data_IF_584708411175
#
_entry.id   IF_584708411175
#
_cell.length_a   1.000
_cell.length_b   1.000
_cell.length_c   1.000
_cell.angle_alpha   90.00
_cell.angle_beta   90.00
_cell.angle_gamma   90.00
#
_symmetry.space_group_name_H-M   'P 1'
#
loop_
_entity.id
_entity.type
_entity.pdbx_description
1 polymer ?
#
# COMPACT_ATOMS: atom_id res chain seq x y z
N UNK A 1 3.20 -12.16 11.52
CA UNK A 1 3.66 -11.78 13.45
C UNK A 1 2.93 -12.54 14.32
N UNK A 2 2.00 -12.57 14.60
CA UNK A 2 0.71 -13.24 15.42
C UNK A 2 0.89 -14.71 15.13
N UNK A 3 1.17 -14.98 13.99
CA UNK A 3 1.26 -16.72 13.46
C UNK A 3 2.92 -16.95 13.71
N UNK A 4 3.82 -16.09 14.05
CA UNK A 4 4.81 -16.42 14.53
C UNK A 4 5.34 -16.64 15.70
N UNK A 5 4.14 -16.15 16.64
CA UNK A 5 4.54 -16.56 18.25
C UNK A 5 3.45 -17.63 18.21
N UNK A 6 3.02 -18.46 17.46
CA UNK A 6 2.77 -19.88 17.42
C UNK A 6 1.36 -19.59 17.69
N UNK A 7 0.48 -18.16 18.31
CA UNK A 7 -1.18 -18.17 18.34
C UNK A 7 -1.78 -18.75 17.11
N UNK A 8 -2.99 -19.11 17.32
CA UNK A 8 -4.11 -19.23 16.14
C UNK A 8 -4.36 -17.88 15.70
N UNK A 9 -4.54 -17.64 14.29
CA UNK A 9 -4.84 -16.56 14.19
C UNK A 9 -5.83 -16.51 12.91
N UNK A 10 -6.84 -15.31 12.83
CA UNK A 10 -7.34 -15.48 11.89
C UNK A 10 -7.39 -14.30 11.15
N UNK A 11 -7.36 -14.06 9.89
CA UNK A 11 -7.22 -12.68 9.19
C UNK A 11 -8.04 -12.79 8.22
N UNK A 12 -8.61 -11.41 7.90
CA UNK A 12 -9.77 -11.38 6.64
C UNK A 12 -10.42 -10.20 7.43
N UNK A 13 -11.96 -9.83 6.37
CA UNK A 13 -12.98 -8.73 6.74
C UNK A 13 -12.88 -8.24 5.25
N UNK A 14 -12.58 -7.05 5.17
CA UNK A 14 -12.39 -6.15 3.77
C UNK A 14 -12.04 -6.90 2.67
N UNK A 15 -11.04 -7.14 3.08
CA UNK A 15 -9.70 -7.99 2.40
C UNK A 15 -9.64 -9.77 2.58
N UNK A 16 -9.68 -10.79 1.98
CA UNK A 16 -9.27 -11.80 2.12
C UNK A 16 -10.79 -12.32 2.46
N UNK A 17 -10.65 -13.46 3.35
CA UNK A 17 -12.38 -14.34 3.65
C UNK A 17 -13.30 -13.28 4.55
N UNK A 18 -14.55 -13.22 4.34
CA UNK A 18 -15.56 -12.80 5.27
C UNK A 18 -15.25 -13.87 6.87
N UNK A 19 -14.99 -13.44 7.62
CA UNK A 19 -14.52 -13.68 9.04
C UNK A 19 -16.12 -14.21 9.53
N UNK A 20 -17.42 -13.86 9.23
CA UNK A 20 -18.44 -15.05 9.62
C UNK A 20 -18.70 -16.03 8.99
N UNK A 21 -17.87 -16.58 8.00
CA UNK A 21 -17.87 -17.84 7.72
C UNK A 21 -17.44 -18.98 8.15
N UNK A 22 -16.21 -18.34 9.42
CA UNK A 22 -15.63 -19.32 10.29
C UNK A 22 -16.07 -19.12 11.90
N UNK A 23 -16.65 -18.31 12.11
CA UNK A 23 -17.14 -18.06 13.34
C UNK A 23 -17.07 -19.17 14.36
N UNK A 24 -17.68 -20.61 13.84
CA UNK A 24 -17.86 -21.53 14.37
C UNK A 24 -16.52 -21.93 14.67
N UNK A 25 -15.52 -21.90 13.97
CA UNK A 25 -14.31 -22.72 14.48
C UNK A 25 -13.36 -21.64 15.56
N UNK A 26 -13.79 -20.59 15.86
CA UNK A 26 -13.07 -19.51 16.37
C UNK A 26 -13.05 -20.05 18.28
N UNK A 27 -11.91 -19.51 18.60
CA UNK A 27 -11.47 -19.71 20.35
C UNK A 27 -11.25 -18.48 20.85
N UNK A 28 -11.74 -18.35 21.88
CA UNK A 28 -11.56 -17.10 22.67
C UNK A 28 -10.11 -16.72 23.02
N UNK A 29 -9.10 -17.86 22.58
CA UNK A 29 -7.78 -17.58 22.88
C UNK A 29 -7.23 -17.11 21.71
N UNK A 30 -7.99 -17.06 20.35
CA UNK A 30 -7.52 -17.03 19.20
C UNK A 30 -7.53 -15.36 18.89
N UNK A 31 -6.60 -15.26 17.83
CA UNK A 31 -6.51 -13.73 17.66
C UNK A 31 -6.87 -13.54 16.62
N UNK A 32 -7.93 -12.49 16.08
CA UNK A 32 -8.52 -12.01 15.01
C UNK A 32 -7.41 -10.63 14.68
N UNK A 33 -7.39 -10.47 12.92
CA UNK A 33 -6.62 -9.27 12.61
C UNK A 33 -7.55 -9.63 11.75
N UNK A 34 -8.64 -8.13 11.48
CA UNK A 34 -9.78 -7.65 10.72
C UNK A 34 -9.21 -6.24 9.84
N UNK A 35 -8.84 -6.30 8.35
CA UNK A 35 -9.44 -5.44 7.63
C UNK A 35 -10.87 -4.42 7.77
N UNK A 36 -11.11 -3.42 7.98
CA UNK A 36 -12.53 -2.74 7.86
C UNK A 36 -12.19 -1.53 7.15
N UNK A 37 -13.29 -1.31 6.15
CA UNK A 37 -13.54 -0.14 5.26
C UNK A 37 -14.89 0.77 6.04
N UNK A 38 -14.46 2.31 5.67
CA UNK A 38 -15.12 3.17 6.09
C UNK A 38 -16.68 2.70 5.81
N UNK A 39 -16.68 2.24 4.69
CA UNK A 39 -18.16 1.50 4.77
C UNK A 39 -19.04 0.26 5.10
N UNK A 40 -18.07 -0.16 6.04
CA UNK A 40 -18.37 -1.05 7.34
C UNK A 40 -18.52 -0.48 8.89
N UNK A 41 -17.13 0.62 8.74
CA UNK A 41 -17.18 1.22 10.16
C UNK A 41 -18.53 2.20 10.24
N UNK A 42 -18.77 2.97 9.09
CA UNK A 42 -20.26 3.99 9.05
C UNK A 42 -21.51 3.15 9.66
N UNK A 43 -21.34 1.49 9.52
CA UNK A 43 -22.41 0.75 10.66
C UNK A 43 -21.78 0.42 12.03
N UNK A 44 -20.58 0.63 12.31
CA UNK A 44 -20.45 -0.01 13.59
C UNK A 44 -21.05 0.91 14.67
N UNK A 45 -21.22 0.31 16.18
CA UNK A 45 -21.27 1.22 17.49
C UNK A 45 -20.91 0.40 18.01
N UNK A 46 -19.32 -0.27 18.17
CA UNK A 46 -18.39 -0.93 18.85
C UNK A 46 -17.83 -0.93 18.12
N UNK A 47 -16.07 -0.72 18.57
CA UNK A 47 -14.91 -0.67 18.83
C UNK A 47 -14.12 -2.03 19.23
N UNK A 48 -12.94 -2.13 18.22
CA UNK A 48 -11.98 -3.52 18.61
C UNK A 48 -11.39 -2.47 19.59
N UNK A 49 -10.85 -3.49 20.89
CA UNK A 49 -10.05 -3.25 21.71
C UNK A 49 -8.48 -2.96 21.30
N UNK A 50 -7.80 -3.01 20.43
CA UNK A 50 -6.57 -2.85 19.91
C UNK A 50 -7.57 -2.56 18.11
N UNK A 51 -6.84 -0.88 18.29
CA UNK A 51 -6.95 -0.65 16.55
C UNK A 51 -6.07 0.21 16.03
N UNK A 52 -6.23 0.38 14.72
CA UNK A 52 -5.19 1.16 14.17
C UNK A 52 -6.14 1.96 12.61
N UNK A 53 -5.71 3.63 12.67
CA UNK A 53 -5.67 4.21 11.67
C UNK A 53 -4.56 4.80 11.38
N UNK A 54 -4.45 4.14 9.59
CA UNK A 54 -2.80 4.04 9.38
C UNK A 54 -2.90 5.52 8.16
N UNK A 55 -3.92 5.98 8.28
CA UNK A 55 -3.79 7.18 6.97
C UNK A 55 -5.59 7.69 6.96
N UNK A 56 -5.82 9.33 6.95
CA UNK A 56 -7.01 9.56 6.40
C UNK A 56 -6.74 10.81 5.12
N UNK A 57 -6.93 10.38 4.32
CA UNK A 57 -6.53 10.98 2.49
C UNK A 57 -7.98 10.98 2.10
N UNK A 58 -8.20 11.90 0.52
CA UNK A 58 -9.47 11.73 0.14
C UNK A 58 -9.13 10.44 -0.60
N UNK A 59 -10.21 9.69 -0.28
CA UNK A 59 -11.18 8.88 -0.88
C UNK A 59 -12.96 8.40 -0.40
N UNK A 60 -13.07 7.62 -2.07
CA UNK A 60 -14.44 7.54 -1.46
C UNK A 60 -15.69 8.18 -1.64
N UNK A 61 -15.07 9.70 -1.48
CA UNK A 61 -15.75 10.72 -1.88
C UNK A 61 -17.27 10.72 -2.47
N UNK A 62 -17.44 9.84 -3.44
CA UNK A 62 -18.28 9.95 -4.18
C UNK A 62 -19.82 9.23 -3.22
N UNK A 63 -19.11 8.22 -2.62
CA UNK A 63 -20.01 8.06 -1.60
C UNK A 63 -20.17 9.01 -0.35
N UNK A 64 -18.70 9.01 0.15
CA UNK A 64 -18.98 9.90 1.43
C UNK A 64 -19.75 11.48 1.76
N UNK A 65 -19.45 11.72 -0.40
CA UNK A 65 -19.80 13.62 0.04
C UNK A 65 -18.53 14.29 0.45
N UNK A 66 -18.37 14.15 1.79
CA UNK A 66 -17.05 14.96 1.87
C UNK A 66 -15.94 14.43 2.69
N UNK A 67 -14.88 14.53 2.89
CA UNK A 67 -13.87 14.58 3.97
C UNK A 67 -14.03 14.37 5.40
N UNK A 68 -15.10 14.78 6.36
CA UNK A 68 -15.92 15.33 7.28
C UNK A 68 -16.35 13.97 7.40
N UNK A 69 -17.33 13.11 6.69
CA UNK A 69 -17.58 12.23 6.34
C UNK A 69 -17.47 11.36 6.62
N UNK A 70 -16.17 10.96 5.54
CA UNK A 70 -15.41 9.78 5.39
C UNK A 70 -14.13 9.85 6.67
N UNK A 71 -14.08 10.82 7.40
CA UNK A 71 -13.35 10.82 8.53
C UNK A 71 -13.92 10.17 10.24
N UNK A 72 -15.45 10.94 9.91
CA UNK A 72 -16.39 10.69 10.55
C UNK A 72 -16.57 8.92 11.10
N UNK A 73 -16.86 8.16 9.49
CA UNK A 73 -17.13 6.92 9.75
C UNK A 73 -16.06 6.03 9.82
N UNK A 74 -14.80 6.18 9.93
CA UNK A 74 -13.55 5.95 9.82
C UNK A 74 -13.24 6.45 11.64
N UNK A 75 -13.41 6.89 11.98
CA UNK A 75 -13.22 7.44 13.53
C UNK A 75 -14.45 6.16 14.38
N UNK A 76 -15.54 5.97 13.76
CA UNK A 76 -16.24 4.59 14.82
C UNK A 76 -15.13 3.09 14.85
N UNK A 77 -14.12 3.12 14.66
CA UNK A 77 -12.93 2.19 14.90
C UNK A 77 -12.17 2.34 16.50
N UNK A 78 -12.59 3.92 16.73
CA UNK A 78 -12.14 4.15 18.23
C UNK A 78 -12.72 4.89 18.65
N UNK A 79 -14.08 5.04 18.34
CA UNK A 79 -15.22 5.79 19.48
C UNK A 79 -15.25 5.67 20.09
N UNK A 80 -15.76 4.27 20.32
CA UNK A 80 -16.38 3.52 21.57
C UNK A 80 -15.25 2.64 22.23
N UNK A 81 -13.93 2.40 21.83
CA UNK A 81 -13.14 2.49 22.88
C UNK A 81 -13.19 2.82 24.22
N UNK A 82 -12.91 2.11 25.50
CA UNK A 82 -12.37 2.27 26.39
C UNK A 82 -11.30 2.79 27.19
N UNK A 83 -10.94 2.87 28.32
CA UNK A 83 -9.45 3.63 28.60
C UNK A 83 -8.42 2.25 28.68
N UNK A 84 -8.95 1.28 28.91
CA UNK A 84 -8.12 -0.24 29.18
C UNK A 84 -8.29 -0.41 27.37
N UNK A 85 -8.06 0.17 26.40
CA UNK A 85 -7.95 -0.56 24.72
C UNK A 85 -6.80 0.72 24.54
N UNK A 86 -6.66 0.06 22.94
CA UNK A 86 -5.38 1.11 22.50
C UNK A 86 -5.67 1.48 20.70
N UNK A 87 -5.36 2.62 21.03
CA UNK A 87 -5.14 3.40 19.72
C UNK A 87 -4.07 3.63 18.76
N UNK A 88 -4.04 3.08 17.68
CA UNK A 88 -2.76 3.16 17.12
C UNK A 88 -2.87 4.36 16.07
N UNK A 89 -2.19 4.99 15.90
CA UNK A 89 -2.29 6.30 15.03
C UNK A 89 -1.07 6.61 14.38
N UNK A 90 -1.10 7.32 13.15
CA UNK A 90 0.37 7.65 12.47
C UNK A 90 0.23 9.25 12.89
N UNK A 91 1.69 9.46 13.26
CA UNK A 91 2.26 10.61 13.46
C UNK A 91 2.70 11.56 12.03
N UNK A 92 2.38 11.33 11.32
CA UNK A 92 3.10 11.38 10.48
C UNK A 92 1.63 11.98 9.28
N UNK A 93 0.67 11.35 9.66
CA UNK A 93 -0.75 12.25 8.55
C UNK A 93 -1.72 12.71 9.56
N UNK A 94 -1.67 14.12 9.43
CA UNK A 94 -2.51 14.71 9.88
C UNK A 94 -3.97 14.24 10.32
N UNK A 95 -4.49 13.73 9.27
CA UNK A 95 -6.14 12.72 9.42
C UNK A 95 -5.84 12.15 10.38
N UNK A 96 -5.04 11.11 10.40
CA UNK A 96 -5.03 10.45 11.39
C UNK A 96 -5.01 10.78 12.99
N UNK A 97 -4.02 12.21 13.19
CA UNK A 97 -3.64 12.73 13.86
C UNK A 97 -4.51 13.54 14.44
N UNK A 98 -5.46 14.10 13.55
CA UNK A 98 -7.18 14.95 14.20
C UNK A 98 -7.86 13.80 15.09
N UNK A 99 -7.78 12.35 14.87
CA UNK A 99 -8.48 11.61 15.81
C UNK A 99 -8.05 10.96 16.86
N UNK A 100 -7.05 12.07 17.71
CA UNK A 100 -6.35 11.47 18.51
C UNK A 100 -7.07 12.19 19.92
N UNK A 101 -7.67 13.00 19.73
CA UNK A 101 -8.89 13.43 20.39
C UNK A 101 -10.05 13.15 21.56
N UNK A 102 -10.18 11.93 20.22
CA UNK A 102 -11.12 10.69 20.63
C UNK A 102 -11.04 9.85 21.19
N UNK A 103 -9.62 9.61 21.54
CA UNK A 103 -8.93 8.42 22.12
C UNK A 103 -8.98 8.47 23.78
N UNK A 104 -9.62 7.46 23.81
CA UNK A 104 -9.72 7.37 25.58
C UNK A 104 -8.55 6.48 26.37
N UNK A 105 -8.21 5.50 25.50
CA UNK A 105 -7.11 4.43 26.22
C UNK A 105 -5.55 5.14 25.86
N UNK A 106 -4.95 4.17 25.55
CA UNK A 106 -3.57 3.97 25.37
C UNK A 106 -3.51 4.55 23.90
N UNK A 107 -2.72 5.59 23.64
CA UNK A 107 -2.70 6.09 22.31
C UNK A 107 -1.28 5.30 22.18
N UNK A 108 -0.95 4.78 21.20
CA UNK A 108 0.62 4.46 20.20
C UNK A 108 0.83 4.98 19.03
N UNK A 109 1.64 5.43 18.40
CA UNK A 109 2.10 6.18 17.58
C UNK A 109 3.22 5.55 16.66
N UNK A 110 2.80 5.63 15.49
CA UNK A 110 4.26 5.53 14.47
C UNK A 110 4.75 6.34 13.43
N UNK A 111 5.62 6.67 13.20
CA UNK A 111 6.00 7.64 12.53
C UNK A 111 7.88 7.24 11.57
N UNK A 112 7.53 8.30 10.48
CA UNK A 112 9.61 7.62 10.22
C UNK A 112 10.01 9.10 10.18
N UNK A 113 9.39 10.13 10.62
CA UNK A 113 10.16 11.51 10.61
C UNK A 113 10.89 11.77 12.32
N UNK A 114 9.81 11.49 13.31
CA UNK A 114 9.71 11.66 14.77
C UNK A 114 9.78 10.69 15.53
N UNK A 115 10.76 11.08 16.55
CA UNK A 115 10.33 10.06 17.83
C UNK A 115 9.68 9.67 18.57
N UNK A 116 9.21 8.72 18.70
CA UNK A 116 7.74 8.92 19.69
C UNK A 116 7.81 7.98 20.76
N UNK A 117 7.12 8.37 21.77
CA UNK A 117 7.71 8.02 22.96
C UNK A 117 7.10 6.88 23.33
N UNK A 118 5.73 6.20 22.57
CA UNK A 118 5.06 5.29 22.68
C UNK A 118 4.62 4.46 21.33
N UNK A 119 4.93 3.44 21.06
CA UNK A 119 4.75 3.21 19.66
C UNK A 119 6.18 2.81 18.61
N UNK A 120 5.86 3.02 17.77
CA UNK A 120 7.35 2.77 16.93
C UNK A 120 7.73 3.79 15.45
N UNK A 121 8.91 3.92 16.05
CA UNK A 121 9.51 5.27 14.90
C UNK A 121 10.37 4.77 14.06
N UNK A 122 11.08 5.51 13.01
CA UNK A 122 12.68 5.33 12.30
C UNK A 122 13.79 6.29 12.61
N UNK A 123 14.93 5.87 13.18
CA UNK A 123 15.74 6.82 13.76
C UNK A 123 17.59 6.16 13.01
N UNK A 124 18.13 6.96 12.04
CA UNK A 124 19.40 6.29 11.49
C UNK A 124 19.45 4.88 11.10
N UNK A 125 18.24 4.95 10.42
CA UNK A 125 18.06 3.75 9.43
C UNK A 125 17.73 2.55 10.00
N UNK A 126 17.06 2.85 11.22
CA UNK A 126 16.61 1.48 11.88
C UNK A 126 15.13 1.67 12.14
N UNK A 127 14.93 0.64 12.32
CA UNK A 127 13.45 0.63 13.18
C UNK A 127 13.33 0.19 14.73
N UNK A 128 12.66 1.37 15.21
CA UNK A 128 12.66 1.23 16.82
C UNK A 128 11.28 0.89 17.76
N UNK A 129 11.30 0.32 18.94
CA UNK A 129 9.54 0.09 19.26
C UNK A 129 9.92 1.55 20.68
N UNK A 130 9.22 1.61 21.03
CA UNK A 130 9.13 2.73 22.48
C UNK A 130 7.41 2.31 23.08
N UNK A 131 7.90 2.52 24.63
CA UNK A 131 6.98 1.98 25.59
C UNK A 131 7.11 2.91 27.35
N UNK A 132 6.62 3.97 26.60
CA UNK A 132 6.62 4.84 28.42
C UNK A 132 7.82 4.76 29.00
N UNK A 133 9.04 5.37 28.17
CA UNK A 133 10.60 5.64 28.20
C UNK A 133 11.50 4.57 28.08
N UNK A 134 11.07 3.07 27.90
CA UNK A 134 11.87 1.93 27.40
C UNK A 134 11.80 2.38 25.81
N UNK A 135 13.14 2.24 25.17
CA UNK A 135 12.92 2.23 24.12
C UNK A 135 14.00 0.90 23.46
N UNK A 136 13.44 0.29 22.37
CA UNK A 136 14.48 -1.21 22.00
C UNK A 136 14.43 -1.09 20.00
N UNK A 137 15.46 -1.47 19.61
CA UNK A 137 15.77 -1.45 18.37
C UNK A 137 15.44 -3.29 17.55
N UNK A 138 14.06 -3.11 16.84
CA UNK A 138 13.57 -4.03 16.06
C UNK A 138 14.53 -4.68 15.05
N UNK A 139 14.78 -3.64 14.10
CA UNK A 139 15.47 -4.22 13.05
C UNK A 139 15.72 -3.22 12.42
N UNK A 140 17.11 -3.25 11.40
CA UNK A 140 17.16 -2.26 10.02
C UNK A 140 16.72 -2.23 9.10
N UNK A 141 16.51 -0.85 8.20
CA UNK A 141 15.45 -0.48 7.38
C UNK A 141 16.28 -1.95 6.20
N UNK A 142 17.01 -2.40 6.22
CA UNK A 142 17.61 -3.16 4.75
C UNK A 142 17.20 -4.34 5.28
N UNK A 143 16.75 -4.87 6.95
CA UNK A 143 16.29 -6.39 6.48
C UNK A 143 14.69 -6.31 6.54
N UNK A 144 14.30 -5.38 6.26
CA UNK A 144 13.20 -5.36 5.67
C UNK A 144 12.56 -5.57 4.11
N UNK A 145 12.01 -6.74 4.24
CA UNK A 145 11.66 -7.69 2.70
C UNK A 145 10.85 -6.44 1.56
N UNK A 146 9.86 -5.34 2.31
CA UNK A 146 9.00 -4.74 1.21
C UNK A 146 10.14 -3.52 0.84
N UNK A 147 9.90 -3.07 -0.32
CA UNK A 147 10.07 -2.11 -0.92
C UNK A 147 9.29 -0.82 -0.39
N UNK A 148 10.10 0.28 -0.22
CA UNK A 148 9.01 2.24 -0.12
C UNK A 148 8.61 2.19 1.12
N UNK A 149 8.34 3.02 1.14
CA UNK A 149 8.20 4.14 2.86
C UNK A 149 7.12 3.59 3.51
N UNK A 150 6.22 3.71 2.43
CA UNK A 150 5.08 3.44 3.15
C UNK A 150 4.69 2.33 3.55
N UNK A 151 5.12 1.22 3.45
CA UNK A 151 5.50 0.01 3.33
C UNK A 151 6.43 -0.46 4.99
N UNK A 152 7.18 1.03 4.90
CA UNK A 152 8.16 0.64 6.47
C UNK A 152 6.80 1.39 7.69
N UNK A 153 5.92 2.45 7.63
CA UNK A 153 5.28 2.40 7.77
C UNK A 153 4.42 1.40 8.14
N UNK A 154 3.93 1.42 7.41
CA UNK A 154 2.80 -0.33 7.82
C UNK A 154 3.24 -1.30 8.55
N UNK A 155 5.00 -1.84 8.49
CA UNK A 155 5.43 -2.44 9.35
C UNK A 155 5.69 -1.73 10.96
N UNK A 156 5.90 -0.64 10.99
CA UNK A 156 5.44 0.15 12.10
C UNK A 156 4.46 -0.39 13.08
N UNK A 157 3.46 0.38 12.31
CA UNK A 157 1.82 0.24 12.90
C UNK A 157 1.95 -1.49 13.03
N UNK A 158 2.02 -2.36 12.07
CA UNK A 158 1.94 -3.55 12.27
C UNK A 158 2.44 -4.29 13.99
N UNK A 159 3.78 -4.01 13.98
CA UNK A 159 4.91 -4.27 15.18
C UNK A 159 3.81 -3.35 16.80
N UNK A 160 3.21 -2.11 16.37
CA UNK A 160 2.58 -1.63 17.83
C UNK A 160 1.52 -2.52 17.88
N UNK A 161 0.55 -3.19 16.39
CA UNK A 161 -0.42 -3.83 16.81
C UNK A 161 -0.13 -5.30 17.52
N UNK A 162 0.93 -5.74 16.76
CA UNK A 162 1.29 -7.52 17.33
C UNK A 162 1.99 -7.13 18.99
N UNK A 163 2.28 -5.79 19.37
CA UNK A 163 3.10 -5.99 20.84
C UNK A 163 2.07 -5.97 21.69
N UNK A 164 0.70 -4.79 21.15
CA UNK A 164 -0.22 -4.81 22.11
C UNK A 164 -1.05 -5.32 22.40
N UNK A 165 -0.76 -6.59 21.34
CA UNK A 165 -1.80 -8.00 21.84
C UNK A 165 -0.60 -8.92 22.20
N UNK A 166 0.81 -8.87 22.43
CA UNK A 166 1.41 -9.74 23.89
C UNK A 166 2.41 -10.53 22.78
N UNK A 167 2.09 -10.47 21.66
CA UNK A 167 3.58 -10.68 20.57
C UNK A 167 5.44 -10.38 20.60
N UNK A 168 5.57 -11.45 21.31
CA UNK A 168 6.92 -11.32 21.56
C UNK A 168 8.11 -10.75 20.29
N UNK A 169 9.31 -9.69 21.06
CA UNK A 169 9.75 -8.93 20.19
C UNK A 169 10.36 -10.00 19.50
N UNK A 170 11.33 -10.89 19.70
CA UNK A 170 11.66 -11.86 19.23
C UNK A 170 11.07 -12.42 17.53
N UNK A 171 9.41 -12.79 18.07
CA UNK A 171 8.25 -13.32 16.92
C UNK A 171 8.24 -12.01 15.97
N UNK A 172 7.93 -10.97 16.72
CA UNK A 172 7.64 -9.57 15.28
C UNK A 172 8.83 -9.41 14.79
N UNK A 173 10.19 -9.49 15.33
CA UNK A 173 11.41 -9.09 14.63
C UNK A 173 11.46 -10.23 13.48
N UNK A 174 11.12 -11.24 14.18
CA UNK A 174 11.61 -12.18 12.63
C UNK A 174 10.74 -12.42 11.44
N UNK A 175 9.12 -11.95 12.27
CA UNK A 175 7.55 -12.29 11.18
C UNK A 175 7.67 -10.75 10.10
N UNK A 176 9.23 -9.76 10.51
CA UNK A 176 9.34 -8.69 9.69
C UNK A 176 10.24 -9.41 8.46
N UNK A 177 11.27 -9.79 8.88
CA UNK A 177 12.62 -10.49 8.60
C UNK A 177 11.83 -11.34 7.00
N UNK A 178 11.04 -12.32 7.82
CA UNK A 178 10.18 -13.02 6.90
C UNK A 178 9.22 -13.37 6.31
N UNK A 179 8.82 -11.44 5.91
CA UNK A 179 7.64 -11.91 5.45
C UNK A 179 7.80 -11.27 4.01
N UNK A 180 6.49 -12.36 3.26
CA UNK A 180 6.61 -11.95 2.00
C UNK A 180 5.80 -10.89 1.01
N UNK A 181 6.29 -10.12 0.21
CA UNK A 181 5.40 -9.29 -0.08
C UNK A 181 3.96 -9.95 -0.36
N UNK A 182 2.88 -9.41 -0.65
CA UNK A 182 1.17 -9.73 -0.56
C UNK A 182 1.69 -9.68 -2.40
N UNK A 183 0.89 -10.58 -3.07
CA UNK A 183 0.76 -10.77 -4.50
C UNK A 183 -0.46 -9.40 -5.00
N UNK A 184 0.40 -8.44 -6.31
CA UNK A 184 0.04 -7.62 -6.79
C UNK A 184 -0.25 -6.53 -5.90
N UNK A 185 0.73 -6.60 -4.78
CA UNK A 185 1.85 -5.37 -4.34
C UNK A 185 3.14 -5.17 -4.37
N UNK A 186 3.63 -4.36 -5.14
CA UNK A 186 4.89 -4.71 -5.64
C UNK A 186 5.97 -6.08 -5.68
N UNK A 187 4.97 -6.41 -5.96
CA UNK A 187 5.01 -7.99 -6.47
C UNK A 187 6.42 -8.05 -7.57
N UNK A 188 7.66 -8.65 -7.05
CA UNK A 188 9.02 -8.99 -8.14
C UNK A 188 8.07 -10.02 -8.97
N UNK A 189 7.57 -10.19 -10.08
CA UNK A 189 7.62 -11.05 -10.71
C UNK A 189 8.30 -11.70 -11.64
N UNK A 190 9.47 -11.31 -12.09
CA UNK A 190 10.26 -12.01 -13.03
C UNK A 190 11.22 -11.00 -13.24
N UNK A 191 12.80 -11.54 -13.16
CA UNK A 191 13.81 -10.47 -13.78
C UNK A 191 14.39 -11.38 -15.40
N UNK A 192 14.31 -10.40 -16.08
CA UNK A 192 14.87 -10.57 -17.55
C UNK A 192 16.05 -9.89 -17.58
N UNK A 193 17.28 -10.69 -18.08
CA UNK A 193 18.09 -9.72 -18.58
C UNK A 193 18.94 -8.43 -18.24
N UNK A 194 18.37 -8.45 -16.72
CA UNK A 194 18.87 -7.57 -15.83
C UNK A 194 17.31 -6.86 -15.41
N UNK A 195 16.47 -6.66 -15.99
CA UNK A 195 14.86 -5.51 -15.97
C UNK A 195 14.32 -6.49 -15.27
N UNK A 196 13.81 -5.89 -13.97
CA UNK A 196 12.89 -6.13 -13.05
C UNK A 196 11.12 -5.60 -13.61
N UNK A 197 10.38 -6.63 -13.66
CA UNK A 197 8.76 -6.61 -13.82
C UNK A 197 8.49 -7.02 -12.58
N UNK A 198 7.51 -5.53 -12.22
CA UNK A 198 6.94 -5.33 -10.98
C UNK A 198 5.19 -5.86 -10.96
N UNK A 199 4.78 -5.96 -10.60
CA UNK A 199 3.15 -6.19 -10.79
C UNK A 199 2.88 -5.59 -9.40
N UNK A 200 2.08 -4.05 -9.14
CA UNK A 200 1.28 -3.20 -8.32
C UNK A 200 0.05 -2.94 -9.01
N UNK A 201 -0.82 -4.13 -9.59
CA UNK A 201 -2.42 -3.48 -10.06
C UNK A 201 -3.06 -3.26 -9.37
N UNK A 202 -2.71 -3.26 -7.90
CA UNK A 202 -3.46 -2.90 -6.76
C UNK A 202 -3.69 -1.37 -6.36
N UNK A 203 -2.79 -0.95 -7.25
CA UNK A 203 -2.73 1.04 -7.31
C UNK A 203 -3.74 1.09 -8.58
N UNK A 204 -4.91 1.16 -7.72
CA UNK A 204 -6.60 1.80 -8.38
C UNK A 204 -6.91 3.04 -8.11
N UNK A 205 -5.35 3.86 -7.97
CA UNK A 205 -5.44 5.19 -7.42
C UNK A 205 -3.94 5.82 -7.42
N UNK A 206 -4.41 7.60 -8.10
CA UNK A 206 -3.41 8.57 -8.58
C UNK A 206 -2.16 7.93 -6.89
N UNK A 207 -2.70 8.41 -6.05
CA UNK A 207 -2.13 8.13 -4.77
C UNK A 207 -1.14 7.32 -4.42
N UNK A 208 -1.65 6.12 -4.79
CA UNK A 208 -1.47 4.10 -4.94
C UNK A 208 0.17 4.32 -5.74
N UNK A 209 -0.40 5.09 -7.01
CA UNK A 209 1.06 4.87 -8.24
C UNK A 209 1.81 6.15 -7.86
N UNK A 210 1.76 6.66 -7.19
CA UNK A 210 2.42 7.88 -6.36
C UNK A 210 3.76 6.92 -5.60
N UNK A 211 2.81 6.25 -4.50
CA UNK A 211 3.59 5.44 -3.68
C UNK A 211 4.53 4.14 -4.16
N UNK A 212 4.09 3.86 -5.41
CA UNK A 212 5.04 2.82 -6.16
C UNK A 212 6.25 3.60 -7.00
N UNK A 213 5.72 4.91 -7.18
CA UNK A 213 6.74 5.01 -7.86
C UNK A 213 8.07 5.54 -7.36
N UNK A 214 7.81 5.56 -5.66
CA UNK A 214 8.33 6.30 -4.92
C UNK A 214 8.90 5.08 -4.15
N UNK A 215 8.85 4.19 -4.52
CA UNK A 215 9.89 3.08 -3.95
C UNK A 215 10.60 2.12 -4.80
N UNK A 216 11.23 2.98 -5.63
CA UNK A 216 11.96 2.72 -6.84
C UNK A 216 13.12 3.95 -6.90
N UNK A 217 14.46 3.33 -6.73
CA UNK A 217 15.88 4.30 -7.58
C UNK A 217 16.32 4.13 -9.17
N UNK A 218 15.66 2.73 -9.50
CA UNK A 218 16.22 2.52 -10.60
C UNK A 218 15.26 2.99 -11.89
N UNK A 219 15.87 3.06 -12.69
CA UNK A 219 15.37 3.94 -14.24
C UNK A 219 13.42 3.47 -14.33
N UNK A 220 12.02 4.01 -14.04
CA UNK A 220 11.09 3.20 -14.74
C UNK A 220 10.50 3.72 -15.77
N UNK A 221 10.02 2.05 -16.28
CA UNK A 221 8.74 2.48 -17.31
C UNK A 221 7.47 1.83 -16.65
N UNK A 222 6.92 2.63 -16.87
CA UNK A 222 5.69 2.51 -15.74
C UNK A 222 4.68 2.07 -16.79
N UNK A 223 3.64 1.22 -16.44
CA UNK A 223 2.72 0.98 -17.07
C UNK A 223 1.14 1.28 -16.23
N UNK A 224 0.25 2.49 -16.83
CA UNK A 224 -0.49 3.00 -16.35
C UNK A 224 -2.07 3.14 -17.44
N UNK A 225 -2.85 3.04 -16.18
CA UNK A 225 -4.55 2.91 -17.12
C UNK A 225 -5.37 2.42 -16.47
N UNK A 226 -6.13 2.03 -16.75
CA UNK A 226 -7.83 1.30 -16.44
C UNK A 226 -8.80 2.54 -16.51
N UNK A 227 -9.94 2.91 -15.84
CA UNK A 227 -10.82 4.02 -15.43
C UNK A 227 -10.54 4.71 -14.25
N UNK A 228 -11.45 5.65 -15.03
CA UNK A 228 -11.14 6.88 -13.65
C UNK A 228 -12.14 6.71 -12.86
N UNK A 229 -11.84 7.25 -11.92
CA UNK A 229 -13.56 7.64 -10.56
C UNK A 229 -13.40 9.14 -10.14
N UNK A 230 -13.02 10.17 -11.52
CA UNK A 230 -12.88 11.77 -10.94
C UNK A 230 -12.22 12.06 -10.20
N UNK A 231 -10.73 10.96 -10.20
CA UNK A 231 -9.70 11.50 -9.34
C UNK A 231 -8.77 12.48 -9.57
N UNK A 232 -7.67 12.94 -8.69
CA UNK A 232 -6.99 14.11 -9.20
C UNK A 232 -5.63 13.78 -9.62
N UNK A 233 -5.62 14.06 -10.41
CA UNK A 233 -4.13 13.41 -11.55
C UNK A 233 -2.99 14.25 -11.29
N UNK A 234 -3.29 15.58 -11.03
CA UNK A 234 -2.21 16.90 -11.14
C UNK A 234 -0.76 16.33 -10.96
N UNK A 235 -0.37 15.93 -9.35
CA UNK A 235 0.53 15.24 -9.20
C UNK A 235 1.37 14.15 -9.37
N UNK A 236 0.35 13.20 -9.77
CA UNK A 236 0.77 12.10 -10.64
C UNK A 236 1.82 12.04 -11.84
N UNK A 237 1.42 12.95 -12.47
CA UNK A 237 1.74 13.45 -14.10
C UNK A 237 2.93 14.32 -13.38
N UNK A 238 2.82 15.24 -12.52
CA UNK A 238 4.42 15.96 -12.28
C UNK A 238 4.77 14.72 -11.65
N UNK A 239 4.88 13.86 -11.04
CA UNK A 239 5.80 12.80 -10.55
C UNK A 239 6.16 11.96 -11.80
N UNK A 240 5.78 11.54 -12.59
CA UNK A 240 5.79 10.69 -14.01
C UNK A 240 6.71 11.54 -14.99
N UNK A 241 6.57 12.81 -14.56
CA UNK A 241 7.44 13.69 -15.79
C UNK A 241 9.21 13.41 -15.07
N UNK A 242 8.65 13.39 -13.60
CA UNK A 242 10.04 13.73 -13.05
C UNK A 242 10.98 12.16 -12.90
N UNK A 243 10.10 10.95 -12.74
CA UNK A 243 10.83 10.15 -11.81
C UNK A 243 10.93 8.87 -12.77
N UNK A 244 9.98 9.11 -14.24
CA UNK A 244 9.79 7.33 -15.12
C UNK A 244 10.40 8.14 -16.40
N UNK A 245 11.11 6.96 -16.86
CA UNK A 245 11.88 7.00 -18.59
C UNK A 245 11.14 7.02 -19.34
N UNK A 246 9.81 5.83 -19.40
CA UNK A 246 9.05 5.73 -20.66
C UNK A 246 7.72 5.52 -20.01
N UNK A 247 6.68 5.80 -20.30
CA UNK A 247 5.32 5.30 -19.58
C UNK A 247 4.30 5.07 -20.93
N UNK A 248 3.94 3.75 -20.86
CA UNK A 248 2.68 3.11 -21.69
C UNK A 248 1.27 3.44 -21.33
N UNK A 249 0.58 3.41 -22.13
CA UNK A 249 -0.53 4.06 -21.48
C UNK A 249 -1.82 3.25 -22.22
N UNK A 250 -2.62 2.52 -21.11
CA UNK A 250 -3.35 1.27 -22.05
C UNK A 250 -5.02 1.58 -21.03
N UNK A 251 -5.83 1.25 -21.27
CA UNK A 251 -7.37 1.14 -20.88
C UNK A 251 -7.91 2.84 -21.39
N UNK A 252 -9.05 2.72 -20.18
CA UNK A 252 -10.42 4.14 -21.03
C UNK A 252 -9.55 5.47 -20.46
N UNK A 253 -8.15 5.18 -19.16
CA UNK A 253 -7.97 6.41 -19.50
C UNK A 253 -6.98 6.79 -20.17
N UNK A 254 -6.17 6.09 -21.22
CA UNK A 254 -5.16 6.63 -21.68
C UNK A 254 -4.65 7.48 -22.54
N UNK A 255 -6.13 8.19 -23.12
CA UNK A 255 -6.61 9.30 -23.79
C UNK A 255 -6.24 10.61 -22.97
N UNK A 256 -6.71 10.52 -21.95
CA UNK A 256 -6.86 11.65 -20.64
C UNK A 256 -5.66 11.73 -20.38
N UNK A 257 -4.50 10.74 -20.24
CA UNK A 257 -3.48 10.57 -19.38
C UNK A 257 -2.31 11.05 -20.57
N UNK A 258 -2.48 10.62 -21.30
CA UNK A 258 -1.69 11.16 -22.55
C UNK A 258 -2.01 12.50 -22.58
N UNK A 259 -3.06 13.07 -22.59
CA UNK A 259 -2.73 14.91 -22.78
C UNK A 259 -2.62 15.68 -21.64
N UNK A 260 -2.59 14.67 -20.41
CA UNK A 260 -2.64 15.13 -19.38
C UNK A 260 -0.97 15.38 -19.03
N UNK A 261 -0.11 14.37 -19.58
CA UNK A 261 1.02 14.66 -19.34
C UNK A 261 1.76 15.17 -20.44
N UNK A 262 1.14 15.04 -22.08
CA UNK A 262 1.88 16.44 -22.70
C UNK A 262 1.36 17.90 -22.66
N UNK A 263 0.63 17.95 -21.55
CA UNK A 263 0.03 19.44 -21.16
C UNK A 263 1.41 19.93 -20.28
N UNK A 264 1.95 19.17 -19.27
CA UNK A 264 2.92 19.13 -18.44
C UNK A 264 4.64 19.24 -19.11
N UNK A 265 4.49 18.62 -20.34
CA UNK A 265 5.38 18.92 -21.42
C UNK A 265 6.15 19.97 -21.50
N UNK A 266 4.42 20.74 -22.02
CA UNK A 266 4.52 21.63 -22.52
C UNK A 266 4.75 22.85 -21.71
N UNK A 267 4.60 23.01 -20.34
CA UNK A 267 5.28 23.69 -19.08
C UNK A 267 6.73 23.54 -19.25
N UNK A 268 7.26 21.95 -19.85
CA UNK A 268 8.59 22.56 -19.12
C UNK A 268 8.82 21.67 -18.29
N UNK A 269 8.31 20.43 -18.42
CA UNK A 269 8.47 19.57 -17.14
C UNK A 269 9.10 18.04 -17.97
N UNK A 270 9.83 17.01 -17.88
CA UNK A 270 10.67 16.03 -18.40
C UNK A 270 9.65 15.43 -19.39
N UNK A 271 10.79 14.63 -19.72
CA UNK A 271 10.31 14.25 -21.55
C UNK A 271 10.36 12.06 -21.21
N UNK A 272 8.99 12.16 -20.47
CA UNK A 272 9.59 10.28 -20.43
C UNK A 272 8.84 10.32 -22.64
N UNK A 273 9.00 9.03 -22.73
CA UNK A 273 8.59 8.34 -24.01
C UNK A 273 7.47 8.03 -23.33
N UNK A 274 6.56 8.37 -24.20
CA UNK A 274 4.67 8.89 -24.07
C UNK A 274 4.27 7.57 -24.99
N UNK A 275 3.70 5.96 -25.05
CA UNK A 275 3.09 5.28 -26.12
C UNK A 275 1.67 4.68 -25.40
N UNK A 276 0.53 4.40 -26.07
CA UNK A 276 -0.82 4.29 -26.23
C UNK A 276 -0.57 3.15 -26.87
N UNK A 277 -1.60 2.43 -25.73
CA UNK A 277 -1.56 1.01 -26.72
C UNK A 277 -3.76 0.60 -26.45
N UNK A 278 -3.83 -0.56 -26.93
CA UNK A 278 -4.98 -0.93 -26.20
C UNK A 278 -5.49 -1.36 -25.17
N UNK A 279 -4.06 -2.86 -24.98
CA UNK A 279 -4.41 -3.52 -24.02
C UNK A 279 -2.46 -3.67 -22.92
N UNK A 280 -3.37 -4.35 -21.92
CA UNK A 280 -2.07 -4.69 -21.00
C UNK A 280 -0.71 -5.13 -21.53
N UNK A 281 -1.33 -6.49 -22.43
CA UNK A 281 -0.33 -7.14 -23.23
C UNK A 281 0.38 -6.46 -23.89
N UNK A 282 -0.03 -5.41 -25.16
CA UNK A 282 0.44 -5.12 -25.67
C UNK A 282 1.35 -3.82 -24.94
N UNK A 283 0.79 -3.11 -23.54
CA UNK A 283 1.96 -3.01 -22.79
C UNK A 283 2.79 -3.02 -22.36
N UNK A 284 2.89 -4.76 -21.70
CA UNK A 284 4.20 -5.19 -21.41
C UNK A 284 5.13 -5.55 -22.64
N UNK A 285 4.31 -5.89 -23.86
CA UNK A 285 5.35 -6.24 -25.08
C UNK A 285 6.34 -4.92 -25.02
N UNK A 286 5.55 -3.43 -25.40
CA UNK A 286 6.28 -2.58 -25.41
C UNK A 286 7.52 -1.84 -24.77
N UNK A 287 6.69 -2.26 -23.39
CA UNK A 287 7.78 -2.47 -22.07
C UNK A 287 9.19 -2.59 -22.33
N UNK A 288 8.93 -4.36 -22.77
CA UNK A 288 9.78 -5.26 -22.33
C UNK A 288 11.22 -4.63 -24.08
N UNK A 289 10.28 -4.54 -25.34
CA UNK A 289 10.62 -3.81 -26.32
C UNK A 289 12.24 -2.35 -25.99
N UNK A 290 11.92 -1.77 -24.95
CA UNK A 290 12.36 -0.61 -24.97
C UNK A 290 12.94 -0.70 -23.36
N UNK A 291 13.05 -1.89 -22.44
CA UNK A 291 13.50 -2.14 -21.38
C UNK A 291 15.07 -2.20 -21.48
N UNK A 292 16.03 -1.96 -20.98
CA UNK A 292 17.54 -2.00 -20.48
C UNK A 292 17.73 -2.76 -19.02
N UNK A 293 18.95 -3.30 -19.22
CA UNK A 293 19.70 -3.72 -17.76
C UNK A 293 19.34 -2.76 -16.99
N UNK A 294 18.70 -3.23 -15.55
CA UNK A 294 18.70 -2.04 -14.74
C UNK A 294 17.36 -1.28 -14.46
N UNK A 295 16.50 -1.33 -15.73
CA UNK A 295 15.56 -0.94 -15.43
C UNK A 295 14.62 -1.75 -14.58
N UNK A 296 13.16 -0.76 -14.23
CA UNK A 296 12.11 -1.71 -13.76
C UNK A 296 10.53 -1.47 -14.93
N UNK A 297 10.37 -2.23 -15.04
CA UNK A 297 9.16 -2.44 -15.68
C UNK A 297 7.62 -2.40 -14.45
N UNK A 298 6.97 -1.40 -14.43
CA UNK A 298 6.30 -1.12 -12.98
C UNK A 298 4.46 -1.45 -13.71
N UNK A 299 3.82 -2.62 -13.38
CA UNK A 299 2.49 -1.79 -13.32
C UNK A 299 2.24 -1.47 -12.05
N UNK A 300 1.80 -0.08 -12.13
CA UNK A 300 1.09 1.00 -11.14
C UNK A 300 0.10 1.52 -11.90
N UNK A 301 -1.35 1.26 -11.93
CA UNK A 301 -1.93 1.48 -13.32
C UNK A 301 -2.75 2.71 -13.08
N UNK A 302 -3.07 3.46 -11.76
CA UNK A 302 -3.34 4.47 -10.80
C UNK A 302 -5.15 4.24 -11.50
N UNK A 303 -5.38 3.82 -12.75
CA UNK A 303 -7.17 3.86 -12.85
C UNK A 303 -7.47 2.29 -11.64
N UNK A 304 -9.13 2.09 -11.64
CA UNK A 304 -9.46 0.84 -11.58
C UNK A 304 -9.26 0.27 -13.02
N UNK A 305 -9.43 -1.24 -12.67
CA UNK A 305 -9.09 -2.00 -13.54
C UNK A 305 -11.02 -2.81 -14.55
N UNK A 306 -12.01 -1.85 -13.90
CA UNK A 306 -13.51 -2.74 -14.26
C UNK A 306 -13.17 -2.08 -15.99
N UNK A 307 -12.45 -1.47 -16.53
CA UNK A 307 -12.67 -1.30 -17.74
C UNK A 307 -12.09 -3.08 -18.75
N UNK A 308 -11.47 -3.37 -18.23
CA UNK A 308 -11.19 -4.77 -19.41
C UNK A 308 -11.51 -5.72 -18.24
N UNK A 309 -10.95 -6.13 -16.77
CA UNK A 309 -11.21 -6.95 -16.01
C UNK A 309 -12.12 -6.96 -14.87
N UNK A 310 -12.41 -8.02 -14.33
CA UNK A 310 -13.63 -8.40 -12.71
C UNK A 310 -12.58 -7.57 -11.76
N UNK A 311 -11.34 -7.84 -11.79
CA UNK A 311 -10.98 -6.84 -10.49
C UNK A 311 -9.36 -6.87 -10.61
N UNK A 312 -8.28 -5.85 -9.54
CA UNK A 312 -7.84 -5.78 -10.10
C UNK A 312 -6.46 -7.08 -9.84
N UNK A 313 -7.10 -8.40 -8.98
CA UNK A 313 -5.86 -9.46 -9.43
C UNK A 313 -6.17 -10.03 -10.15
N UNK A 314 -7.06 -10.15 -11.05
CA UNK A 314 -7.69 -10.60 -12.49
C UNK A 314 -6.59 -9.47 -13.49
N UNK A 315 -6.91 -8.45 -13.36
CA UNK A 315 -5.66 -7.44 -14.37
C UNK A 315 -4.22 -7.91 -13.74
N UNK A 316 -3.81 -8.08 -12.30
CA UNK A 316 -1.79 -8.57 -11.86
C UNK A 316 -2.22 -9.91 -12.20
N UNK A 317 -3.03 -11.17 -12.68
CA UNK A 317 -3.04 -12.00 -13.17
C UNK A 317 -2.09 -12.03 -14.83
N UNK A 318 -2.95 -11.48 -15.48
CA UNK A 318 -2.68 -10.86 -17.12
C UNK A 318 -1.52 -10.30 -17.00
N UNK A 319 -0.85 -9.55 -16.47
CA UNK A 319 0.33 -9.09 -15.98
C UNK A 319 1.59 -10.41 -16.15
N UNK A 320 1.00 -11.08 -14.33
CA UNK A 320 1.98 -12.08 -14.65
C UNK A 320 1.98 -13.19 -15.21
N UNK A 321 0.79 -13.64 -15.94
CA UNK A 321 0.90 -14.13 -17.62
C UNK A 321 2.26 -13.48 -18.76
N UNK A 322 1.51 -12.07 -19.15
CA UNK A 322 2.63 -11.82 -19.96
C UNK A 322 3.84 -11.53 -19.69
N UNK A 323 4.08 -11.49 -18.65
CA UNK A 323 5.62 -11.22 -18.10
C UNK A 323 6.68 -12.44 -18.33
N UNK A 324 5.65 -13.80 -17.75
CA UNK A 324 6.04 -15.10 -17.84
C UNK A 324 6.04 -15.62 -19.38
N UNK A 325 5.31 -15.04 -20.10
CA UNK A 325 5.54 -15.23 -21.14
C UNK A 325 6.40 -14.58 -22.35
N UNK A 326 7.14 -13.60 -21.94
CA UNK A 326 8.25 -12.47 -22.47
C UNK A 326 9.53 -13.65 -23.20
N UNK A 327 10.13 -13.65 -23.73
CA UNK A 327 11.29 -14.53 -24.21
C UNK A 327 12.45 -13.70 -23.11
N UNK A 328 13.37 -15.07 -23.04
CA UNK A 328 14.74 -14.60 -22.21
C UNK A 328 15.49 -14.09 -23.68
N UNK A 329 16.11 -12.91 -23.22
CA UNK A 329 17.40 -12.06 -24.18
C UNK A 329 18.29 -12.92 -24.24
N UNK A 330 18.63 -13.67 -25.54
CA UNK A 330 19.93 -14.50 -25.89
C UNK A 330 20.77 -14.07 -25.31
N UNK A 331 22.00 -14.82 -24.71
CA UNK A 331 23.00 -14.15 -23.53
C UNK A 331 24.19 -13.77 -25.47
N UNK A 332 24.23 -12.58 -25.57
CA UNK A 332 25.26 -11.88 -26.07
C UNK A 332 26.52 -12.38 -26.04
#
# INVERSE_FOLDING_TARGET
>A
MVETSGRRTWVGGNIGRPLITQLDKMNQEDVVVQELSSFQLELWTESPPIAAVLNITPNHLDRHTTMAAYSEAKSNILRFQSVEDVAVLSADDPGAMALQDIVRGRLRKFSLELVVEDGAFVRQGRVWMADGGKVWGLCKLDEIPLRGWHNVLNVLAAAILADSVGVSFEAIRQAIKSFTAVEHRLELVRKIGGVQYVNDSIATAPERALAALDSFTEPIILLAGGRDKDMVWGEWANRVMQRVKAVVLFGELAGFLQTLLEDHEAMGAGRPIITRVDTLDEAVNIAWEIAQEGDVVLLAPGGTSFDGYVDFAERGEAFRRSVHGLPVPATA
#
